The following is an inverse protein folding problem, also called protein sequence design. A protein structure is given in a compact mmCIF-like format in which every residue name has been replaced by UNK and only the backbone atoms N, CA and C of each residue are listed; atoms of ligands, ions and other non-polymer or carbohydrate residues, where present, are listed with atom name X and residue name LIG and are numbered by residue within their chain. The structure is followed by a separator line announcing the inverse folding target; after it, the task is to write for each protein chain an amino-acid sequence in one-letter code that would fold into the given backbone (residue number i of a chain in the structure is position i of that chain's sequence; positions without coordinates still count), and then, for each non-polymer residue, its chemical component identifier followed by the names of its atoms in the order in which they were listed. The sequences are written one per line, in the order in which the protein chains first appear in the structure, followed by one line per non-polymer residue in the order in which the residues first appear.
data_IF_819683886232
#
_entry.id   IF_819683886232
#
_cell.length_a   1.000
_cell.length_b   1.000
_cell.length_c   1.000
_cell.angle_alpha   90.00
_cell.angle_beta   90.00
_cell.angle_gamma   90.00
#
_symmetry.space_group_name_H-M   'P 1'
#
loop_
_entity.id
_entity.type
_entity.pdbx_description
1 polymer ?
2 non-polymer ?
3 water ?
#
# COMPACT_ATOMS: atom_id res chain seq x y z
N UNK A 1 -16.43 12.89 -1.22
CA UNK A 1 -15.30 13.85 -1.09
C UNK A 1 -14.01 13.10 -0.81
N UNK A 2 -12.88 13.78 -1.00
CA UNK A 2 -11.59 13.24 -0.61
C UNK A 2 -11.59 12.81 0.85
N UNK A 3 -12.14 13.66 1.73
CA UNK A 3 -12.11 13.41 3.16
C UNK A 3 -12.90 12.15 3.56
N UNK A 4 -14.03 11.92 2.89
CA UNK A 4 -14.82 10.74 3.21
C UNK A 4 -14.16 9.45 2.71
N UNK A 5 -13.54 9.50 1.53
CA UNK A 5 -12.75 8.37 1.05
C UNK A 5 -11.59 8.13 2.01
N UNK A 6 -10.94 9.22 2.43
CA UNK A 6 -9.84 9.13 3.38
C UNK A 6 -10.26 8.42 4.65
N UNK A 7 -11.48 8.70 5.12
CA UNK A 7 -12.02 8.05 6.30
C UNK A 7 -12.16 6.54 6.12
N UNK A 8 -12.62 6.13 4.94
CA UNK A 8 -12.75 4.71 4.63
C UNK A 8 -11.39 4.02 4.57
N UNK A 9 -10.41 4.71 3.98
CA UNK A 9 -9.04 4.20 3.93
C UNK A 9 -8.48 4.05 5.34
N UNK A 10 -8.59 5.11 6.13
CA UNK A 10 -8.08 5.13 7.51
C UNK A 10 -8.58 3.96 8.33
N UNK A 11 -9.87 3.66 8.24
CA UNK A 11 -10.48 2.57 8.99
C UNK A 11 -9.95 1.19 8.57
N UNK A 12 -9.46 1.08 7.34
CA UNK A 12 -8.92 -0.18 6.81
C UNK A 12 -7.41 -0.33 6.85
N UNK A 13 -6.71 0.73 7.27
CA UNK A 13 -5.26 0.67 7.37
C UNK A 13 -4.85 0.02 8.67
N UNK A 14 -3.95 -0.95 8.55
CA UNK A 14 -3.35 -1.58 9.71
C UNK A 14 -1.83 -1.43 9.62
N UNK A 15 -1.16 -1.58 10.75
CA UNK A 15 0.29 -1.58 10.74
C UNK A 15 0.80 -2.97 10.47
N UNK A 16 1.79 -3.06 9.59
CA UNK A 16 2.39 -4.33 9.21
C UNK A 16 3.77 -4.44 9.83
N UNK A 17 3.97 -5.53 10.58
CA UNK A 17 5.24 -5.79 11.24
C UNK A 17 5.76 -7.18 10.95
N UNK A 18 7.06 -7.37 11.15
CA UNK A 18 7.73 -8.64 10.92
C UNK A 18 8.65 -8.91 12.11
N UNK A 19 8.66 -10.15 12.58
CA UNK A 19 9.57 -10.55 13.63
C UNK A 19 9.85 -12.03 13.59
N UNK A 20 10.96 -12.44 14.20
CA UNK A 20 11.27 -13.85 14.38
C UNK A 20 10.33 -14.39 15.45
N UNK A 21 10.04 -15.68 15.40
CA UNK A 21 9.26 -16.32 16.46
C UNK A 21 9.94 -16.04 17.81
N UNK A 22 9.13 -15.65 18.79
CA UNK A 22 9.59 -15.27 20.13
C UNK A 22 10.52 -14.04 20.16
N UNK A 23 10.51 -13.27 19.08
CA UNK A 23 11.36 -12.08 18.97
C UNK A 23 10.59 -10.78 19.00
N UNK A 24 11.32 -9.67 18.98
CA UNK A 24 10.72 -8.33 18.94
C UNK A 24 10.17 -8.04 17.55
N UNK A 25 9.03 -7.37 17.51
CA UNK A 25 8.38 -7.01 16.24
C UNK A 25 8.98 -5.74 15.67
N UNK A 26 9.35 -5.79 14.40
CA UNK A 26 9.75 -4.61 13.66
C UNK A 26 8.55 -4.11 12.86
N UNK A 27 8.04 -2.95 13.25
CA UNK A 27 6.94 -2.34 12.53
C UNK A 27 7.48 -1.62 11.30
N UNK A 28 7.01 -2.04 10.14
CA UNK A 28 7.62 -1.63 8.88
C UNK A 28 6.84 -0.54 8.16
N UNK A 29 5.55 -0.77 7.95
CA UNK A 29 4.73 0.17 7.17
C UNK A 29 3.25 -0.14 7.37
N UNK A 30 2.43 0.39 6.48
CA UNK A 30 0.99 0.13 6.47
C UNK A 30 0.63 -1.00 5.52
N UNK A 31 -0.48 -1.64 5.83
CA UNK A 31 -1.17 -2.50 4.89
C UNK A 31 -2.62 -2.04 4.86
N UNK A 32 -3.29 -2.25 3.73
CA UNK A 32 -4.65 -1.77 3.56
C UNK A 32 -5.61 -2.93 3.33
N UNK A 33 -6.50 -3.15 4.27
CA UNK A 33 -7.55 -4.14 4.07
C UNK A 33 -8.45 -3.69 2.94
N UNK A 34 -8.79 -4.61 2.03
CA UNK A 34 -9.65 -4.24 0.90
C UNK A 34 -11.01 -4.95 0.87
N UNK A 35 -11.04 -6.20 1.32
CA UNK A 35 -12.24 -7.03 1.28
C UNK A 35 -11.96 -8.31 2.05
N UNK A 36 -12.96 -8.80 2.78
CA UNK A 36 -12.83 -10.05 3.52
C UNK A 36 -11.53 -10.05 4.35
N UNK A 37 -10.71 -11.08 4.18
CA UNK A 37 -9.42 -11.14 4.88
C UNK A 37 -8.23 -10.82 3.98
N UNK A 38 -8.49 -10.04 2.92
CA UNK A 38 -7.47 -9.64 1.95
C UNK A 38 -6.99 -8.22 2.17
N UNK A 39 -5.67 -8.04 2.13
CA UNK A 39 -5.04 -6.74 2.23
C UNK A 39 -4.11 -6.48 1.05
N UNK A 40 -3.90 -5.21 0.75
CA UNK A 40 -2.83 -4.78 -0.13
C UNK A 40 -1.64 -4.42 0.73
N UNK A 41 -0.46 -4.87 0.34
CA UNK A 41 0.76 -4.50 1.04
C UNK A 41 1.93 -4.52 0.06
N UNK A 42 2.81 -3.51 0.13
CA UNK A 42 4.05 -3.57 -0.63
C UNK A 42 4.91 -4.76 -0.18
N UNK A 43 5.15 -5.68 -1.10
CA UNK A 43 5.94 -6.87 -0.78
C UNK A 43 7.39 -6.53 -0.46
N UNK A 44 7.83 -5.32 -0.82
CA UNK A 44 9.17 -4.89 -0.43
C UNK A 44 9.33 -4.76 1.09
N UNK A 45 8.21 -4.80 1.80
CA UNK A 45 8.23 -4.82 3.26
C UNK A 45 8.94 -6.05 3.82
N UNK A 46 8.93 -7.16 3.08
CA UNK A 46 9.41 -8.43 3.62
C UNK A 46 10.25 -9.28 2.67
N UNK A 47 10.01 -9.21 1.37
CA UNK A 47 10.52 -10.26 0.48
C UNK A 47 12.03 -10.23 0.21
N UNK A 48 12.71 -9.16 0.60
CA UNK A 48 14.14 -9.04 0.31
C UNK A 48 15.03 -9.36 1.51
N UNK A 49 14.40 -9.64 2.64
CA UNK A 49 15.11 -10.09 3.82
C UNK A 49 15.19 -11.61 3.84
N UNK A 50 16.18 -12.14 4.56
CA UNK A 50 16.45 -13.57 4.60
C UNK A 50 15.36 -14.36 5.34
N UNK A 51 15.00 -15.51 4.77
CA UNK A 51 14.04 -16.45 5.37
C UNK A 51 12.72 -15.81 5.79
N UNK A 52 12.10 -15.05 4.89
CA UNK A 52 10.88 -14.33 5.23
C UNK A 52 9.77 -15.28 5.69
N UNK A 53 9.66 -16.44 5.04
CA UNK A 53 8.60 -17.39 5.32
C UNK A 53 8.69 -18.03 6.71
N UNK A 54 9.86 -17.92 7.33
CA UNK A 54 10.04 -18.42 8.69
C UNK A 54 9.76 -17.35 9.74
N UNK A 55 9.43 -16.15 9.27
CA UNK A 55 9.09 -15.05 10.16
C UNK A 55 7.62 -15.06 10.52
N UNK A 56 7.29 -14.29 11.56
CA UNK A 56 5.92 -14.03 11.93
C UNK A 56 5.53 -12.67 11.34
N UNK A 57 4.35 -12.62 10.74
CA UNK A 57 3.80 -11.36 10.25
C UNK A 57 2.81 -10.85 11.28
N UNK A 58 2.85 -9.55 11.54
CA UNK A 58 1.98 -8.91 12.53
C UNK A 58 1.14 -7.84 11.90
N UNK A 59 -0.13 -7.79 12.31
CA UNK A 59 -1.07 -6.80 11.84
C UNK A 59 -1.68 -6.12 13.03
N UNK A 60 -1.38 -4.84 13.16
CA UNK A 60 -1.88 -4.05 14.26
C UNK A 60 -3.10 -3.28 13.82
N UNK A 61 -4.26 -3.69 14.32
CA UNK A 61 -5.51 -3.01 14.03
C UNK A 61 -5.94 -2.18 15.23
N UNK A 62 -5.50 -0.93 15.25
CA UNK A 62 -5.85 0.02 16.31
C UNK A 62 -5.53 -0.46 17.73
N UNK A 63 -4.41 -1.14 17.89
CA UNK A 63 -3.99 -1.61 19.20
C UNK A 63 -4.40 -3.03 19.54
N UNK A 64 -5.11 -3.68 18.62
CA UNK A 64 -5.39 -5.11 18.71
C UNK A 64 -4.54 -5.81 17.66
N UNK A 65 -3.80 -6.81 18.10
CA UNK A 65 -2.77 -7.44 17.29
C UNK A 65 -3.19 -8.81 16.75
N UNK A 66 -2.82 -9.05 15.51
CA UNK A 66 -3.10 -10.30 14.82
C UNK A 66 -1.85 -10.80 14.15
N UNK A 67 -1.32 -11.90 14.65
CA UNK A 67 -0.09 -12.45 14.12
C UNK A 67 -0.35 -13.75 13.39
N UNK A 68 0.58 -14.11 12.51
CA UNK A 68 0.48 -15.32 11.72
C UNK A 68 1.84 -15.63 11.13
N UNK A 69 2.13 -16.92 10.96
CA UNK A 69 3.33 -17.32 10.26
C UNK A 69 3.26 -16.80 8.84
N UNK A 70 4.37 -16.25 8.35
CA UNK A 70 4.46 -15.79 6.97
C UNK A 70 4.12 -16.90 5.98
N UNK A 71 4.41 -18.14 6.36
CA UNK A 71 4.07 -19.29 5.52
C UNK A 71 2.58 -19.56 5.42
N UNK A 72 1.80 -18.91 6.27
CA UNK A 72 0.36 -19.12 6.33
C UNK A 72 -0.48 -17.97 5.76
N UNK A 73 0.17 -16.95 5.21
CA UNK A 73 -0.54 -15.93 4.45
C UNK A 73 -0.48 -16.31 2.98
N UNK A 74 -1.55 -16.02 2.24
CA UNK A 74 -1.59 -16.35 0.82
C UNK A 74 -1.36 -15.09 0.01
N UNK A 75 -0.26 -15.06 -0.72
CA UNK A 75 0.15 -13.90 -1.49
C UNK A 75 -0.24 -14.06 -2.96
N UNK A 76 -0.99 -13.08 -3.48
CA UNK A 76 -1.44 -13.08 -4.86
C UNK A 76 -0.97 -11.82 -5.58
N UNK A 77 -0.47 -11.99 -6.80
CA UNK A 77 -0.02 -10.87 -7.64
C UNK A 77 -1.17 -10.03 -8.20
N UNK A 78 -0.91 -8.75 -8.41
CA UNK A 78 -1.89 -7.85 -9.03
C UNK A 78 -1.96 -8.05 -10.53
N UNK A 79 -0.84 -8.47 -11.11
CA UNK A 79 -0.70 -8.65 -12.55
C UNK A 79 0.58 -9.45 -12.81
N UNK A 80 0.86 -9.75 -14.08
CA UNK A 80 2.10 -10.41 -14.45
C UNK A 80 3.32 -9.56 -14.09
N UNK A 81 4.40 -10.22 -13.71
CA UNK A 81 5.63 -9.54 -13.33
C UNK A 81 5.59 -8.99 -11.91
N UNK A 82 6.64 -8.26 -11.55
CA UNK A 82 6.77 -7.69 -10.22
C UNK A 82 6.11 -6.32 -10.15
N UNK A 83 5.18 -6.16 -9.21
CA UNK A 83 4.47 -4.91 -9.04
C UNK A 83 4.64 -4.34 -7.64
N UNK A 84 5.48 -5.00 -6.84
CA UNK A 84 5.73 -4.66 -5.44
C UNK A 84 4.50 -4.92 -4.59
N UNK A 85 3.48 -4.07 -4.72
CA UNK A 85 2.22 -4.26 -4.02
C UNK A 85 1.63 -5.61 -4.40
N UNK A 86 1.23 -6.38 -3.40
CA UNK A 86 0.56 -7.67 -3.59
C UNK A 86 -0.73 -7.71 -2.79
N UNK A 87 -1.58 -8.66 -3.15
CA UNK A 87 -2.72 -9.02 -2.32
C UNK A 87 -2.27 -10.11 -1.36
N UNK A 88 -2.70 -9.98 -0.11
CA UNK A 88 -2.30 -10.92 0.93
C UNK A 88 -3.51 -11.30 1.76
N UNK A 89 -3.78 -12.61 1.81
CA UNK A 89 -4.86 -13.17 2.60
C UNK A 89 -4.32 -13.56 3.97
N UNK A 90 -4.93 -13.01 5.02
CA UNK A 90 -4.51 -13.27 6.39
C UNK A 90 -5.69 -13.86 7.16
N UNK A 91 -5.74 -15.20 7.28
CA UNK A 91 -6.89 -15.89 7.88
C UNK A 91 -7.32 -15.39 9.26
N UNK A 92 -6.38 -14.86 10.04
CA UNK A 92 -6.65 -14.45 11.42
C UNK A 92 -7.16 -13.03 11.58
N UNK A 93 -7.16 -12.26 10.49
CA UNK A 93 -7.59 -10.87 10.53
C UNK A 93 -9.12 -10.76 10.54
N UNK A 94 -9.69 -9.83 11.33
CA UNK A 94 -11.12 -9.58 11.24
C UNK A 94 -11.50 -9.11 9.84
N UNK A 95 -12.67 -9.57 9.36
CA UNK A 95 -13.18 -9.18 8.06
C UNK A 95 -13.18 -7.66 7.90
N UNK A 96 -12.67 -7.19 6.75
CA UNK A 96 -12.64 -5.78 6.44
C UNK A 96 -13.91 -5.34 5.73
N UNK A 97 -14.27 -4.08 5.92
CA UNK A 97 -15.24 -3.43 5.05
C UNK A 97 -14.71 -3.48 3.62
N UNK A 98 -15.56 -3.92 2.69
CA UNK A 98 -15.20 -4.00 1.29
C UNK A 98 -15.10 -2.59 0.70
N UNK A 99 -13.88 -2.17 0.38
CA UNK A 99 -13.65 -0.86 -0.24
C UNK A 99 -13.17 -0.96 -1.68
N UNK A 100 -13.23 -2.16 -2.26
CA UNK A 100 -12.76 -2.38 -3.62
C UNK A 100 -13.46 -1.51 -4.66
N UNK A 101 -14.73 -1.17 -4.42
CA UNK A 101 -15.49 -0.39 -5.39
C UNK A 101 -15.11 1.09 -5.39
N UNK A 102 -14.28 1.47 -4.42
CA UNK A 102 -13.77 2.84 -4.33
C UNK A 102 -12.44 3.02 -5.06
N UNK A 103 -11.91 1.93 -5.59
CA UNK A 103 -10.69 2.00 -6.39
C UNK A 103 -11.01 2.42 -7.81
N UNK A 104 -10.08 3.11 -8.44
CA UNK A 104 -10.25 3.58 -9.82
C UNK A 104 -10.38 2.40 -10.79
N UNK A 105 -11.26 2.55 -11.77
CA UNK A 105 -11.36 1.59 -12.86
C UNK A 105 -10.22 1.87 -13.84
N UNK A 106 -9.68 0.82 -14.45
CA UNK A 106 -8.60 0.97 -15.43
C UNK A 106 -8.90 2.05 -16.47
N UNK A 107 -10.12 2.03 -16.99
CA UNK A 107 -10.53 2.97 -18.03
C UNK A 107 -10.57 4.43 -17.60
N UNK A 108 -10.64 4.66 -16.29
CA UNK A 108 -10.75 6.01 -15.74
C UNK A 108 -9.42 6.63 -15.33
N UNK A 109 -8.32 5.88 -15.45
CA UNK A 109 -6.99 6.37 -15.10
C UNK A 109 -6.68 7.78 -15.63
N UNK A 110 -6.95 8.04 -16.94
CA UNK A 110 -6.65 9.39 -17.46
C UNK A 110 -7.34 10.54 -16.71
N UNK A 111 -8.44 10.24 -16.05
CA UNK A 111 -9.20 11.27 -15.35
C UNK A 111 -8.54 11.76 -14.05
N UNK A 112 -7.58 10.99 -13.55
CA UNK A 112 -6.83 11.38 -12.34
C UNK A 112 -5.54 12.13 -12.67
N UNK A 113 -5.12 12.05 -13.93
CA UNK A 113 -3.90 12.71 -14.39
C UNK A 113 -4.01 14.24 -14.31
N UNK A 114 -2.89 14.89 -14.00
CA UNK A 114 -2.78 16.36 -13.99
C UNK A 114 -3.64 17.01 -12.92
N UNK A 115 -4.10 16.21 -11.96
CA UNK A 115 -4.90 16.70 -10.86
C UNK A 115 -4.26 16.34 -9.55
N UNK A 116 -4.55 17.14 -8.52
CA UNK A 116 -4.07 16.90 -7.17
C UNK A 116 -4.59 15.58 -6.63
N UNK A 117 -3.88 15.08 -5.62
CA UNK A 117 -4.30 13.88 -4.92
C UNK A 117 -3.84 13.98 -3.47
N UNK A 118 -4.37 13.10 -2.64
CA UNK A 118 -4.01 13.06 -1.24
C UNK A 118 -3.55 11.66 -0.88
N UNK A 119 -2.36 11.55 -0.32
CA UNK A 119 -1.91 10.30 0.25
C UNK A 119 -2.51 10.16 1.63
N UNK A 120 -3.31 9.11 1.81
CA UNK A 120 -3.96 8.83 3.07
C UNK A 120 -3.21 7.68 3.69
N UNK A 121 -2.48 7.99 4.74
CA UNK A 121 -1.55 7.01 5.27
C UNK A 121 -1.40 7.17 6.77
N UNK A 122 -0.44 6.45 7.34
CA UNK A 122 -0.03 6.69 8.71
C UNK A 122 1.47 6.57 8.82
N UNK A 123 2.00 7.12 9.89
CA UNK A 123 3.31 6.72 10.37
C UNK A 123 3.05 5.97 11.67
N UNK A 124 3.34 4.67 11.66
CA UNK A 124 3.03 3.73 12.75
C UNK A 124 1.69 3.98 13.42
N UNK A 125 0.65 4.12 12.61
CA UNK A 125 -0.71 4.23 13.13
C UNK A 125 -1.24 5.64 13.28
N UNK A 126 -0.37 6.64 13.26
CA UNK A 126 -0.81 8.04 13.35
C UNK A 126 -1.24 8.49 11.97
N UNK A 127 -2.56 8.73 11.78
CA UNK A 127 -3.07 9.04 10.45
C UNK A 127 -2.56 10.37 9.93
N UNK A 128 -2.22 10.39 8.64
CA UNK A 128 -1.70 11.57 7.97
C UNK A 128 -2.34 11.75 6.60
N UNK A 129 -2.66 13.00 6.29
CA UNK A 129 -3.09 13.38 4.95
C UNK A 129 -1.96 14.16 4.30
N UNK A 130 -1.39 13.59 3.25
CA UNK A 130 -0.24 14.18 2.58
C UNK A 130 -0.63 14.65 1.18
N UNK A 131 -0.50 15.94 0.95
CA UNK A 131 -0.85 16.52 -0.33
C UNK A 131 0.14 16.09 -1.41
N UNK A 132 -0.39 15.72 -2.57
CA UNK A 132 0.43 15.40 -3.73
C UNK A 132 0.09 16.35 -4.86
N UNK A 133 1.11 16.84 -5.55
CA UNK A 133 0.94 17.75 -6.67
C UNK A 133 0.25 17.07 -7.84
N UNK A 134 -0.05 17.82 -8.91
CA UNK A 134 -0.73 17.22 -10.06
C UNK A 134 -0.04 15.94 -10.50
N UNK A 135 -0.83 14.88 -10.68
CA UNK A 135 -0.27 13.56 -10.90
C UNK A 135 0.14 13.30 -12.33
N UNK A 136 1.21 12.53 -12.48
CA UNK A 136 1.60 11.94 -13.74
C UNK A 136 1.63 10.43 -13.57
N UNK A 137 1.60 9.71 -14.68
CA UNK A 137 1.70 8.25 -14.66
C UNK A 137 2.98 7.84 -15.36
N UNK A 138 3.82 7.08 -14.64
CA UNK A 138 5.02 6.52 -15.25
C UNK A 138 4.73 5.09 -15.67
N UNK A 139 4.95 4.80 -16.95
CA UNK A 139 4.73 3.46 -17.47
C UNK A 139 5.63 2.46 -16.76
N UNK A 140 6.87 2.87 -16.52
CA UNK A 140 7.81 2.09 -15.72
C UNK A 140 8.45 3.00 -14.68
N UNK A 141 8.23 2.70 -13.42
CA UNK A 141 8.83 3.46 -12.32
C UNK A 141 9.89 2.64 -11.60
N UNK A 142 11.05 3.25 -11.40
CA UNK A 142 12.14 2.62 -10.67
C UNK A 142 12.45 3.43 -9.41
N UNK A 143 12.59 2.74 -8.29
CA UNK A 143 12.89 3.37 -7.02
C UNK A 143 13.78 2.48 -6.16
N UNK A 144 14.47 3.11 -5.22
CA UNK A 144 15.39 2.42 -4.33
C UNK A 144 14.62 1.84 -3.14
N UNK A 145 15.04 0.66 -2.69
CA UNK A 145 14.57 0.13 -1.42
C UNK A 145 15.76 -0.16 -0.50
N UNK A 146 15.72 0.45 0.68
CA UNK A 146 16.77 0.24 1.67
C UNK A 146 16.40 -0.96 2.56
N UNK A 147 17.28 -1.95 2.54
CA UNK A 147 17.09 -3.16 3.36
C UNK A 147 17.49 -2.90 4.81
N UNK A 148 17.30 -3.91 5.66
CA UNK A 148 17.61 -3.79 7.08
C UNK A 148 19.09 -3.58 7.39
N UNK A 149 19.96 -4.08 6.51
CA UNK A 149 21.41 -3.94 6.68
C UNK A 149 21.97 -2.64 6.09
N UNK A 150 21.08 -1.76 5.62
CA UNK A 150 21.47 -0.47 5.08
C UNK A 150 21.76 -0.47 3.59
N UNK A 151 21.94 -1.66 3.02
CA UNK A 151 22.17 -1.81 1.58
C UNK A 151 20.87 -1.59 0.82
N UNK A 152 20.98 -1.30 -0.48
CA UNK A 152 19.81 -0.97 -1.27
C UNK A 152 19.60 -1.86 -2.49
N UNK A 153 18.35 -2.00 -2.90
CA UNK A 153 17.98 -2.68 -4.14
C UNK A 153 17.10 -1.76 -5.00
N UNK A 154 17.27 -1.85 -6.32
CA UNK A 154 16.43 -1.07 -7.22
C UNK A 154 15.23 -1.88 -7.71
N UNK A 155 14.05 -1.34 -7.49
CA UNK A 155 12.81 -1.99 -7.87
C UNK A 155 12.15 -1.27 -9.03
N UNK A 156 11.62 -2.03 -9.98
CA UNK A 156 10.88 -1.46 -11.09
C UNK A 156 9.48 -2.07 -11.17
N UNK A 157 8.48 -1.20 -11.31
CA UNK A 157 7.09 -1.63 -11.43
C UNK A 157 6.46 -0.99 -12.66
N UNK A 158 5.35 -1.58 -13.12
CA UNK A 158 4.56 -1.03 -14.22
C UNK A 158 3.50 -0.10 -13.65
N UNK A 159 3.33 1.05 -14.31
CA UNK A 159 2.26 2.01 -14.00
C UNK A 159 2.24 2.47 -12.54
N UNK A 160 3.05 3.49 -12.26
CA UNK A 160 3.05 4.10 -10.94
C UNK A 160 2.79 5.59 -11.05
N UNK A 161 1.88 6.07 -10.22
CA UNK A 161 1.60 7.50 -10.10
C UNK A 161 2.82 8.21 -9.53
N UNK A 162 3.07 9.41 -10.05
CA UNK A 162 4.12 10.26 -9.53
C UNK A 162 3.56 11.64 -9.24
N UNK A 163 3.79 12.11 -8.02
CA UNK A 163 3.30 13.40 -7.59
C UNK A 163 4.30 14.10 -6.70
N UNK A 164 4.37 15.42 -6.82
CA UNK A 164 5.21 16.22 -5.95
C UNK A 164 4.65 16.17 -4.53
N UNK A 165 5.53 15.88 -3.57
CA UNK A 165 5.12 15.81 -2.17
C UNK A 165 6.19 15.29 -1.25
N UNK A 166 5.93 15.39 0.05
CA UNK A 166 6.90 15.03 1.08
C UNK A 166 6.45 13.80 1.84
N UNK A 167 7.24 12.73 1.70
CA UNK A 167 6.98 11.49 2.41
C UNK A 167 7.96 11.28 3.54
N UNK A 168 7.60 10.39 4.45
CA UNK A 168 8.46 10.01 5.56
C UNK A 168 8.49 8.50 5.68
N UNK A 169 9.53 7.94 6.34
CA UNK A 169 9.58 6.50 6.59
C UNK A 169 8.30 5.98 7.25
N UNK A 170 7.77 4.89 6.72
CA UNK A 170 6.58 4.25 7.29
C UNK A 170 5.28 4.53 6.57
N UNK A 171 5.29 5.51 5.67
CA UNK A 171 4.09 5.90 4.93
C UNK A 171 3.71 4.92 3.82
N UNK A 172 4.65 4.07 3.41
CA UNK A 172 4.35 3.05 2.42
C UNK A 172 3.15 2.22 2.85
N UNK A 173 2.38 1.79 1.86
CA UNK A 173 1.18 1.01 2.13
C UNK A 173 -0.08 1.85 2.27
N UNK A 174 0.09 3.16 2.42
CA UNK A 174 -1.03 4.09 2.41
C UNK A 174 -1.65 4.17 1.02
N UNK A 175 -2.84 4.76 0.95
CA UNK A 175 -3.59 4.85 -0.30
C UNK A 175 -3.58 6.25 -0.88
N UNK A 176 -3.34 6.34 -2.18
CA UNK A 176 -3.44 7.60 -2.91
C UNK A 176 -4.89 7.81 -3.34
N UNK A 177 -5.43 8.98 -3.01
CA UNK A 177 -6.83 9.31 -3.27
C UNK A 177 -6.93 10.52 -4.20
N UNK A 178 -7.62 10.37 -5.32
CA UNK A 178 -7.76 11.46 -6.27
C UNK A 178 -8.59 12.62 -5.73
N UNK A 179 -8.22 13.84 -6.08
CA UNK A 179 -9.02 15.02 -5.79
C UNK A 179 -10.23 15.13 -6.71
N UNK A 180 -10.25 14.31 -7.76
CA UNK A 180 -11.29 14.40 -8.78
C UNK A 180 -12.61 13.83 -8.29
N UNK A 181 -13.54 14.72 -7.96
CA UNK A 181 -14.86 14.32 -7.47
C UNK A 181 -15.71 13.63 -8.53
N UNK A 182 -15.39 13.86 -9.81
CA UNK A 182 -16.19 13.30 -10.89
C UNK A 182 -15.95 11.80 -11.07
N UNK A 183 -14.84 11.31 -10.50
CA UNK A 183 -14.62 9.86 -10.37
C UNK A 183 -14.72 9.45 -8.90
N UNK A 184 -15.50 10.22 -8.15
CA UNK A 184 -15.80 9.94 -6.75
C UNK A 184 -14.52 9.78 -5.93
N UNK A 185 -13.55 10.66 -6.20
CA UNK A 185 -12.30 10.71 -5.44
C UNK A 185 -11.66 9.34 -5.28
N UNK A 186 -11.55 8.63 -6.40
CA UNK A 186 -11.14 7.23 -6.44
C UNK A 186 -9.79 6.98 -5.79
N UNK A 187 -9.70 5.84 -5.11
CA UNK A 187 -8.42 5.35 -4.65
C UNK A 187 -7.64 4.92 -5.89
N UNK A 188 -6.45 5.49 -6.04
CA UNK A 188 -5.64 5.32 -7.24
C UNK A 188 -4.60 4.22 -7.13
N UNK A 189 -4.26 3.86 -5.90
CA UNK A 189 -3.19 2.90 -5.69
C UNK A 189 -2.56 3.04 -4.34
N UNK A 190 -1.37 2.46 -4.22
CA UNK A 190 -0.73 2.27 -2.94
C UNK A 190 0.68 2.85 -2.96
N UNK A 191 0.98 3.67 -1.96
CA UNK A 191 2.26 4.33 -1.84
C UNK A 191 3.41 3.34 -1.66
N UNK A 192 4.42 3.43 -2.53
CA UNK A 192 5.56 2.51 -2.50
C UNK A 192 6.93 3.16 -2.32
N UNK A 193 7.02 4.47 -2.57
CA UNK A 193 8.31 5.16 -2.49
C UNK A 193 8.16 6.67 -2.36
N UNK A 194 9.07 7.27 -1.62
CA UNK A 194 9.14 8.72 -1.47
C UNK A 194 10.57 9.19 -1.37
N UNK A 195 10.82 10.44 -1.75
CA UNK A 195 12.16 11.01 -1.70
C UNK A 195 12.39 11.97 -2.85
N UNK A 196 13.31 12.91 -2.66
CA UNK A 196 13.55 13.99 -3.63
C UNK A 196 12.28 14.74 -4.00
N UNK A 197 11.42 14.93 -3.00
CA UNK A 197 10.13 15.61 -3.15
C UNK A 197 9.18 14.98 -4.17
N UNK A 198 9.32 13.67 -4.34
CA UNK A 198 8.48 12.91 -5.27
C UNK A 198 7.89 11.68 -4.57
N UNK A 199 6.59 11.51 -4.74
CA UNK A 199 5.87 10.40 -4.15
C UNK A 199 5.38 9.46 -5.24
N UNK A 200 5.62 8.17 -5.04
CA UNK A 200 5.34 7.13 -6.03
C UNK A 200 4.33 6.14 -5.47
N UNK A 201 3.25 5.92 -6.21
CA UNK A 201 2.24 4.95 -5.81
C UNK A 201 1.94 4.00 -6.96
N UNK A 202 2.02 2.70 -6.67
CA UNK A 202 1.65 1.69 -7.66
C UNK A 202 0.17 1.80 -7.98
N UNK A 203 -0.16 1.90 -9.26
CA UNK A 203 -1.55 1.89 -9.68
C UNK A 203 -2.22 0.59 -9.23
N UNK A 204 -3.36 0.71 -8.56
CA UNK A 204 -4.21 -0.43 -8.27
C UNK A 204 -5.61 -0.11 -8.76
N UNK A 205 -6.09 -0.94 -9.68
CA UNK A 205 -7.41 -0.75 -10.28
C UNK A 205 -8.41 -1.73 -9.68
N UNK A 206 -9.70 -1.43 -9.82
CA UNK A 206 -10.76 -2.35 -9.45
C UNK A 206 -10.58 -3.71 -10.09
N UNK A 207 -10.15 -3.70 -11.35
CA UNK A 207 -10.00 -4.91 -12.14
C UNK A 207 -8.97 -5.88 -11.54
N UNK A 208 -7.98 -5.34 -10.84
CA UNK A 208 -6.94 -6.16 -10.23
C UNK A 208 -7.44 -7.08 -9.11
N UNK A 209 -8.55 -6.70 -8.47
CA UNK A 209 -9.12 -7.51 -7.40
C UNK A 209 -9.74 -8.82 -7.89
N UNK A 210 -9.93 -8.93 -9.21
CA UNK A 210 -10.40 -10.17 -9.85
C UNK A 210 -9.40 -11.32 -9.67
N UNK A 211 -8.15 -10.96 -9.36
CA UNK A 211 -7.10 -11.94 -9.11
C UNK A 211 -7.22 -12.66 -7.76
N UNK A 212 -8.27 -12.32 -7.01
CA UNK A 212 -8.56 -12.82 -5.64
C UNK A 212 -7.71 -12.13 -4.57
X LIG B 1 -19.15 1.06 1.67
X LIG B 1 -19.58 1.45 0.57
X LIG B 1 -20.80 1.44 0.30
X LIG B 1 -18.60 1.92 -0.48
X LIG B 1 -17.71 3.09 -0.03
X LIG B 1 -19.27 2.30 -1.70
X LIG B 1 -19.60 1.43 -2.63
X LIG B 1 -19.26 0.25 -2.65
X LIG B 1 -20.44 1.97 -3.69
X LIG B 1 -20.99 1.12 -4.68
X LIG B 1 -22.17 1.80 -5.31
X LIG B 1 -22.74 1.27 -6.46
X LIG B 1 -23.83 1.92 -7.05
X LIG B 1 -24.35 3.07 -6.47
X LIG B 1 -23.79 3.60 -5.31
X LIG B 1 -22.70 2.96 -4.73
#
# INVERSE_FOLDING_TARGET
STLEIAGLVRKNLVQFGVGEKNGSVRWVMNALGVKDDWLLVPSHAYKFEKDYEMMEFYFNRGGTYYSISAGNVVIQSLDVGFQDVVLMKVPTIPKFRDITQHFIKKGDVPRALNRLATLVTTVNGTPMLISEGPLKMEEKATYVHKKNDGTTVDLTVDQAWRGKGEGLPGMCGGALVSSNQSIQNAILGIHVAGGNSILVAKLVTQEMFQNIDKKIESQ
BBL OG2 CB2 OG1 CA CBZ N C O OEZ CB CG CD1 CE1 CZ CE2 CD2
#
